data_IF_947599931573
#
_entry.id   IF_947599931573
#
_cell.length_a   1.000
_cell.length_b   1.000
_cell.length_c   1.000
_cell.angle_alpha   90.00
_cell.angle_beta   90.00
_cell.angle_gamma   90.00
#
_symmetry.space_group_name_H-M   'P 1'
#
loop_
_entity.id
_entity.type
_entity.pdbx_description
1 polymer ?
#
# COMPACT_ATOMS: atom_id res chain seq x y z
N UNK A 1 24.62 -1.75 -5.46
CA UNK A 1 23.23 -1.41 -6.03
C UNK A 1 22.38 0.05 -6.19
N UNK A 2 22.47 0.82 -6.56
CA UNK A 2 21.90 2.33 -6.46
C UNK A 2 20.52 2.23 -6.69
N UNK A 3 19.95 2.06 -5.62
CA UNK A 3 18.37 2.08 -5.60
C UNK A 3 17.50 3.43 -5.68
N UNK A 4 16.75 3.35 -6.64
CA UNK A 4 16.06 5.30 -6.51
C UNK A 4 14.76 5.15 -5.74
N UNK A 5 14.90 5.38 -4.65
CA UNK A 5 13.31 5.69 -3.64
C UNK A 5 14.32 7.27 -2.68
N UNK A 6 12.90 6.96 -2.46
CA UNK A 6 12.65 8.48 -1.60
C UNK A 6 13.74 8.48 -0.34
N UNK A 7 14.43 10.32 -0.35
CA UNK A 7 15.94 9.74 0.69
C UNK A 7 15.37 9.11 2.07
N UNK A 8 14.30 9.51 2.63
CA UNK A 8 14.02 9.13 3.93
C UNK A 8 13.91 7.26 3.97
N UNK A 9 13.09 6.66 2.73
CA UNK A 9 12.87 5.20 2.98
C UNK A 9 14.62 4.82 2.65
N UNK A 10 15.53 5.82 1.99
CA UNK A 10 16.17 4.94 0.90
C UNK A 10 17.74 4.76 2.49
N UNK A 11 17.51 5.49 3.30
CA UNK A 11 18.32 5.96 4.76
C UNK A 11 18.03 4.45 5.03
N UNK A 12 16.77 4.60 5.53
CA UNK A 12 15.87 3.31 6.80
C UNK A 12 16.27 1.93 6.11
N UNK A 13 15.88 1.89 4.54
CA UNK A 13 16.19 0.73 4.20
C UNK A 13 17.06 0.29 3.24
N UNK A 14 18.20 0.97 3.57
CA UNK A 14 19.94 0.42 3.01
C UNK A 14 20.08 -0.59 3.55
N UNK A 15 20.31 -1.55 4.59
CA UNK A 15 20.59 -2.64 4.41
C UNK A 15 19.92 -3.55 3.71
N UNK A 16 18.61 -3.50 3.57
CA UNK A 16 17.58 -4.50 3.11
C UNK A 16 18.31 -4.42 1.20
N UNK A 17 18.72 -3.30 0.85
CA UNK A 17 18.55 -3.69 -0.26
C UNK A 17 20.54 -4.32 -0.61
N UNK A 18 20.81 -4.86 0.63
CA UNK A 18 22.38 -6.01 0.25
C UNK A 18 21.91 -6.94 0.92
N UNK A 19 20.92 -7.68 1.17
CA UNK A 19 20.10 -8.72 1.47
C UNK A 19 19.81 -9.88 0.37
N UNK A 20 19.78 -11.22 0.81
CA UNK A 20 19.95 -11.87 -0.18
C UNK A 20 18.73 -12.05 -1.46
N UNK A 21 17.95 -11.99 -0.43
CA UNK A 21 16.34 -11.84 -0.84
C UNK A 21 15.83 -10.49 -2.09
N UNK A 22 16.52 -9.44 -1.15
CA UNK A 22 16.94 -7.98 -2.47
C UNK A 22 17.21 -8.44 -3.58
N UNK A 23 18.32 -9.41 -3.67
CA UNK A 23 19.15 -9.59 -4.93
C UNK A 23 18.64 -10.62 -5.85
N UNK A 24 17.60 -11.69 -5.46
CA UNK A 24 16.99 -12.34 -6.00
C UNK A 24 15.69 -11.46 -6.77
N UNK A 25 15.15 -10.80 -6.38
CA UNK A 25 14.28 -9.98 -6.62
C UNK A 25 14.75 -9.68 -7.86
N UNK A 26 15.53 -8.29 -7.67
CA UNK A 26 16.34 -7.90 -9.23
C UNK A 26 16.95 -8.83 -9.89
N UNK A 27 17.50 -9.64 -9.77
CA UNK A 27 17.76 -10.89 -10.97
C UNK A 27 16.49 -11.57 -11.61
N UNK A 28 15.88 -11.83 -11.06
CA UNK A 28 14.22 -12.38 -11.27
C UNK A 28 13.67 -11.34 -12.17
N UNK A 29 13.37 -9.85 -11.99
CA UNK A 29 12.69 -9.11 -12.92
C UNK A 29 13.60 -8.84 -13.77
N UNK A 30 15.37 -9.32 -13.97
CA UNK A 30 15.96 -8.36 -14.91
C UNK A 30 16.01 -10.03 -16.23
N UNK A 31 15.66 -10.90 -15.66
CA UNK A 31 15.66 -12.18 -16.48
C UNK A 31 14.47 -12.12 -17.03
N UNK A 32 13.43 -11.83 -16.45
CA UNK A 32 12.18 -12.35 -17.16
C UNK A 32 11.64 -10.78 -18.10
N UNK A 33 12.48 -9.72 -17.99
CA UNK A 33 12.82 -8.33 -18.58
C UNK A 33 13.20 -9.20 -20.07
N UNK A 34 14.65 -9.44 -20.07
CA UNK A 34 15.07 -10.32 -20.89
C UNK A 34 14.76 -11.39 -21.74
N UNK A 35 13.69 -11.97 -20.95
CA UNK A 35 12.74 -13.09 -21.71
C UNK A 35 11.58 -12.34 -22.42
N UNK A 36 11.56 -11.17 -22.30
CA UNK A 36 10.47 -10.52 -23.32
C UNK A 36 9.74 -10.08 -22.20
N UNK A 37 8.97 -10.49 -21.21
CA UNK A 37 7.75 -10.64 -20.24
C UNK A 37 7.77 -9.04 -20.10
N UNK A 38 6.16 -8.90 -19.88
CA UNK A 38 5.39 -7.52 -19.49
C UNK A 38 5.28 -7.73 -18.02
N UNK A 39 6.18 -6.43 -17.41
CA UNK A 39 5.94 -6.69 -15.78
C UNK A 39 5.14 -5.16 -15.35
N UNK A 40 4.52 -5.32 -14.34
CA UNK A 40 3.73 -3.93 -14.16
C UNK A 40 3.98 -3.84 -12.61
N UNK A 41 3.85 -2.62 -11.92
CA UNK A 41 4.26 -1.44 -12.65
C UNK A 41 5.30 -1.34 -13.33
N UNK A 42 5.22 -0.14 -14.14
CA UNK A 42 6.75 0.31 -15.17
C UNK A 42 7.93 0.25 -14.10
N UNK A 43 8.96 0.24 -14.44
CA UNK A 43 10.37 0.17 -12.97
C UNK A 43 10.33 1.72 -12.39
N UNK A 44 9.97 2.73 -13.31
CA UNK A 44 10.19 4.05 -12.53
C UNK A 44 8.64 4.22 -11.40
N UNK A 45 8.17 3.08 -11.24
CA UNK A 45 7.06 3.27 -10.48
C UNK A 45 7.03 1.91 -9.54
N UNK A 46 7.90 1.12 -9.34
CA UNK A 46 8.05 0.27 -8.61
C UNK A 46 8.03 0.90 -7.28
N UNK A 47 8.67 1.75 -6.77
CA UNK A 47 8.82 2.69 -5.43
C UNK A 47 7.85 3.88 -5.26
N UNK A 48 7.02 3.87 -6.45
CA UNK A 48 6.24 5.50 -5.78
C UNK A 48 5.36 5.34 -5.03
N UNK A 49 4.95 4.32 -4.43
CA UNK A 49 4.31 4.80 -2.62
C UNK A 49 5.01 5.21 -2.05
N UNK A 50 6.36 5.09 -1.81
CA UNK A 50 7.68 5.66 -0.74
C UNK A 50 8.13 7.22 -1.81
N UNK A 51 8.21 7.24 -3.22
CA UNK A 51 8.32 8.24 -3.37
C UNK A 51 7.42 9.18 -2.71
N UNK A 52 5.58 9.18 -2.91
CA UNK A 52 4.79 10.05 -2.73
C UNK A 52 4.45 10.06 -1.39
N UNK A 53 5.25 9.16 -0.47
CA UNK A 53 4.66 9.13 0.83
C UNK A 53 6.43 8.95 1.78
N UNK A 54 6.81 9.90 1.81
CA UNK A 54 8.13 10.37 2.62
C UNK A 54 7.86 9.22 4.10
N UNK A 55 9.34 8.90 4.44
CA UNK A 55 9.13 8.32 5.65
C UNK A 55 8.31 9.03 6.24
N UNK A 56 8.94 9.93 7.16
CA UNK A 56 8.63 10.99 7.79
C UNK A 56 7.13 11.38 7.94
N UNK A 57 6.85 11.47 6.75
CA UNK A 57 5.59 11.64 6.63
C UNK A 57 4.19 10.49 6.78
N UNK A 58 4.82 9.67 6.75
CA UNK A 58 3.75 8.62 7.01
C UNK A 58 3.08 8.71 8.51
N UNK A 59 1.92 8.45 7.96
CA UNK A 59 0.63 8.66 9.17
C UNK A 59 -0.13 7.97 9.50
N UNK A 60 -0.45 7.20 8.34
CA UNK A 60 -1.44 5.41 7.73
C UNK A 60 -0.80 4.72 6.66
N UNK A 61 -1.13 3.69 7.30
CA UNK A 61 0.04 2.44 6.00
C UNK A 61 -1.94 1.06 5.77
N UNK A 62 -2.18 1.60 4.34
CA UNK A 62 -2.94 0.52 3.75
C UNK A 62 -2.15 -0.17 3.11
N UNK A 63 -2.48 -1.79 3.14
CA UNK A 63 -1.63 -3.08 2.78
C UNK A 63 -2.44 -3.60 1.78
N UNK A 64 -2.32 -3.98 0.16
CA UNK A 64 -2.92 -4.28 -0.73
C UNK A 64 -1.99 -5.64 -0.66
N UNK A 65 -2.18 -6.70 -1.91
CA UNK A 65 -1.46 -8.01 -1.72
C UNK A 65 -0.30 -7.51 -2.89
N UNK A 66 -0.92 -7.54 -4.30
CA UNK A 66 -0.35 -7.38 -5.46
C UNK A 66 -0.76 -6.41 -6.37
N UNK A 67 0.31 -5.66 -7.11
CA UNK A 67 -0.50 -4.64 -8.48
C UNK A 67 -1.39 -5.02 -9.55
N UNK A 68 -2.42 -4.19 -10.12
CA UNK A 68 -2.66 -5.09 -10.69
C UNK A 68 -2.05 -5.38 -11.93
N UNK A 69 -2.94 -6.51 -12.18
CA UNK A 69 -2.19 -7.13 -13.81
C UNK A 69 -2.24 -6.69 -15.27
N UNK A 70 -3.16 -6.18 -15.03
CA UNK A 70 -4.14 -5.61 -16.55
C UNK A 70 -3.13 -3.78 -16.97
N UNK A 71 -2.80 -4.26 -18.32
CA UNK A 71 -2.13 -3.22 -18.80
C UNK A 71 -2.59 -1.67 -18.10
N UNK A 72 -1.57 -0.87 -17.78
CA UNK A 72 -1.85 0.01 -18.11
C UNK A 72 -2.35 0.84 -16.16
N UNK A 73 -3.28 -0.20 -15.36
CA UNK A 73 -3.31 -0.44 -14.09
C UNK A 73 -3.34 -0.07 -13.23
N UNK A 74 -1.51 -0.80 -13.13
CA UNK A 74 -0.82 -0.54 -11.78
C UNK A 74 0.19 0.93 -12.23
N UNK A 75 0.55 1.66 -11.00
CA UNK A 75 1.35 3.07 -10.94
C UNK A 75 2.22 2.60 -9.83
N UNK A 76 2.24 1.51 -8.83
CA UNK A 76 2.96 1.66 -8.10
C UNK A 76 2.21 1.73 -6.65
N UNK A 77 0.98 2.57 -6.35
CA UNK A 77 0.16 2.65 -5.51
C UNK A 77 -1.20 1.37 -4.78
N UNK A 78 -0.83 1.12 -3.83
CA UNK A 78 -1.95 0.13 -4.01
C UNK A 78 -3.90 0.26 -3.71
N UNK A 79 -4.48 -0.49 -3.82
CA UNK A 79 -6.04 -0.20 -4.99
C UNK A 79 -6.00 0.76 -5.88
N UNK A 80 -5.03 1.70 -6.08
CA UNK A 80 -5.03 2.99 -7.19
C UNK A 80 -4.77 2.70 -8.67
N UNK A 81 -5.65 3.36 -9.30
CA UNK A 81 -5.11 3.02 -10.65
C UNK A 81 -4.82 4.95 -11.71
N UNK A 82 -4.22 4.81 -12.48
CA UNK A 82 -3.82 6.27 -13.28
C UNK A 82 -5.16 7.13 -12.74
N UNK A 83 -4.72 8.50 -13.62
CA UNK A 83 -6.26 9.52 -14.27
C UNK A 83 -6.35 8.69 -15.48
N UNK A 84 -7.91 8.64 -15.52
CA UNK A 84 -8.63 8.43 -16.96
C UNK A 84 -9.10 6.59 -17.09
N UNK A 85 -8.99 6.16 -15.71
CA UNK A 85 -9.05 4.58 -15.25
C UNK A 85 -10.41 4.61 -14.44
N UNK A 86 -11.24 3.55 -14.56
CA UNK A 86 -12.53 3.79 -13.82
C UNK A 86 -11.54 3.56 -12.50
N UNK A 87 -12.25 3.29 -11.72
CA UNK A 87 -11.93 3.00 -10.48
C UNK A 87 -12.46 1.57 -10.17
N UNK A 88 -10.96 0.32 -9.66
CA UNK A 88 -11.45 -1.01 -9.84
C UNK A 88 -12.31 -1.19 -8.60
N UNK A 89 -13.38 -2.72 -8.90
CA UNK A 89 -14.23 -2.72 -8.05
C UNK A 89 -13.91 -2.24 -6.10
N UNK A 90 -13.19 -3.10 -5.92
CA UNK A 90 -12.19 -2.88 -4.39
C UNK A 90 -12.23 -1.48 -4.09
N UNK A 91 -12.11 -0.75 -5.46
CA UNK A 91 -11.81 0.58 -4.89
C UNK A 91 -12.91 1.45 -4.58
N UNK A 92 -13.94 1.42 -5.32
CA UNK A 92 -15.47 1.48 -5.32
C UNK A 92 -16.04 1.27 -4.03
N UNK A 93 -15.97 0.13 -3.47
CA UNK A 93 -16.53 -0.09 -2.16
C UNK A 93 -15.62 0.18 -1.40
N UNK A 94 -14.18 0.66 -1.04
CA UNK A 94 -13.77 1.78 -0.19
C UNK A 94 -14.36 3.11 -0.53
N UNK A 95 -14.98 3.61 -1.59
CA UNK A 95 -15.25 4.57 -1.53
C UNK A 95 -16.57 4.86 -0.78
N UNK A 96 -17.79 4.26 -1.01
CA UNK A 96 -18.55 3.89 -0.41
C UNK A 96 -18.95 3.92 0.96
N UNK A 97 -17.82 3.13 1.74
CA UNK A 97 -17.64 3.50 2.98
C UNK A 97 -17.45 4.04 3.22
N UNK A 98 -16.13 5.11 2.88
CA UNK A 98 -15.80 6.77 2.98
C UNK A 98 -17.40 7.80 2.73
N UNK A 99 -17.58 7.54 2.10
CA UNK A 99 -19.23 8.34 1.94
C UNK A 99 -19.88 8.14 3.07
N UNK A 100 -19.93 6.73 3.73
CA UNK A 100 -20.84 6.42 4.48
C UNK A 100 -20.72 6.88 5.83
N UNK A 101 -19.01 6.72 6.45
CA UNK A 101 -18.49 6.41 7.58
C UNK A 101 -18.36 8.53 7.95
N UNK A 102 -17.58 9.28 6.81
CA UNK A 102 -17.61 10.66 7.26
C UNK A 102 -17.81 11.88 5.95
N UNK A 103 -19.04 11.05 5.25
CA UNK A 103 -19.49 12.04 4.34
C UNK A 103 -19.41 12.74 3.10
N UNK A 104 -17.84 12.28 3.17
CA UNK A 104 -16.83 12.46 1.62
C UNK A 104 -17.64 11.86 0.49
N UNK A 105 -18.27 13.17 -0.89
CA UNK A 105 -18.62 12.44 -1.78
C UNK A 105 -17.13 12.22 -2.84
N UNK A 106 -16.86 11.14 -2.96
CA UNK A 106 -15.70 10.47 -3.78
C UNK A 106 -15.91 10.69 -5.62
N UNK A 107 -15.12 11.33 -6.17
CA UNK A 107 -14.86 11.56 -7.66
C UNK A 107 -14.97 9.87 -8.45
N UNK A 108 -14.91 9.96 -9.91
CA UNK A 108 -15.39 9.06 -10.44
C UNK A 108 -13.83 8.71 -11.49
N UNK A 109 -12.95 9.03 -10.26
CA UNK A 109 -11.90 8.70 -10.54
C UNK A 109 -11.04 7.69 -9.55
N UNK A 110 -9.78 7.30 -9.85
CA UNK A 110 -8.98 6.02 -9.14
C UNK A 110 -7.88 6.85 -9.19
N UNK A 111 -7.41 7.46 -9.13
CA UNK A 111 -6.15 7.96 -8.65
C UNK A 111 -5.90 8.52 -7.21
N UNK A 112 -5.19 7.55 -6.36
CA UNK A 112 -4.63 8.29 -4.56
C UNK A 112 -3.96 8.99 -4.90
N UNK A 113 -2.72 9.32 -5.22
CA UNK A 113 -1.51 10.01 -5.01
C UNK A 113 -1.68 11.16 -4.39
N UNK A 114 -3.49 12.04 -3.80
CA UNK A 114 -3.60 12.91 -2.93
C UNK A 114 -2.90 12.39 -1.77
N UNK A 115 -3.66 10.87 -1.38
CA UNK A 115 -3.78 10.06 -0.30
C UNK A 115 -2.40 9.95 0.32
N UNK A 116 -1.77 9.40 -0.96
CA UNK A 116 -0.15 9.04 -0.34
C UNK A 116 0.09 10.76 -0.47
N UNK A 117 0.43 11.57 -0.77
CA UNK A 117 0.73 12.90 -0.19
C UNK A 117 0.36 13.20 1.13
N UNK A 118 -0.72 13.37 1.66
CA UNK A 118 -0.81 13.17 2.71
C UNK A 118 -0.43 12.43 3.86
N UNK A 119 0.33 12.01 3.76
CA UNK A 119 1.03 10.79 4.62
C UNK A 119 0.34 9.14 4.76
N UNK A 120 -0.63 8.78 3.76
CA UNK A 120 -1.44 7.38 3.25
C UNK A 120 -0.50 6.91 2.48
N UNK A 121 0.52 5.55 3.17
CA UNK A 121 1.76 5.03 2.58
C UNK A 121 0.66 3.73 1.81
N UNK A 122 0.63 3.51 0.88
CA UNK A 122 -0.68 2.92 0.06
C UNK A 122 0.49 1.54 -0.29
N UNK A 123 0.48 0.66 0.02
CA UNK A 123 1.83 -0.17 0.28
C UNK A 123 0.98 -1.42 -0.19
N UNK A 124 1.63 -2.42 -1.55
CA UNK A 124 1.46 -3.42 -1.63
C UNK A 124 2.43 -4.68 -1.16
N UNK A 125 1.88 -5.76 -0.47
CA UNK A 125 3.22 -6.94 -0.37
C UNK A 125 4.10 -7.09 -1.21
N UNK A 126 3.52 -7.56 -2.52
CA UNK A 126 4.39 -7.89 -3.60
C UNK A 126 4.72 -6.54 -4.44
N UNK A 127 5.58 -5.89 -5.03
CA UNK A 127 5.87 -4.60 -5.49
C UNK A 127 5.68 -4.81 -7.65
N UNK A 128 5.60 -6.04 -7.56
CA UNK A 128 5.71 -6.16 -9.06
C UNK A 128 4.73 -7.48 -9.20
N UNK A 129 4.16 -7.24 -10.67
CA UNK A 129 3.71 -8.39 -11.09
C UNK A 129 3.92 -8.84 -12.82
N UNK A 130 3.99 -10.42 -13.25
CA UNK A 130 3.86 -9.99 -14.86
C UNK A 130 2.55 -9.80 -15.39
N UNK A 131 2.56 -9.26 -16.40
CA UNK A 131 0.89 -8.84 -17.23
C UNK A 131 -0.02 -10.24 -17.19
N UNK A 132 -1.40 -10.26 -17.12
CA UNK A 132 -2.20 -11.40 -17.21
C UNK A 132 -1.82 -12.35 -16.38
N UNK A 133 -1.04 -12.05 -15.07
CA UNK A 133 -0.42 -12.98 -14.39
C UNK A 133 -0.08 -13.06 -12.62
N UNK A 134 -2.11 -12.33 -12.26
CA UNK A 134 -1.76 -12.20 -10.85
C UNK A 134 -1.07 -12.98 -9.84
N UNK A 135 -0.36 -12.21 -8.44
CA UNK A 135 0.23 -13.03 -7.46
C UNK A 135 1.65 -13.95 -8.04
N UNK A 136 2.00 -13.95 -9.58
CA UNK A 136 2.92 -14.57 -10.17
C UNK A 136 4.59 -13.86 -9.49
N UNK A 137 4.70 -12.70 -9.14
CA UNK A 137 5.62 -12.08 -8.28
C UNK A 137 5.85 -12.57 -6.72
N UNK A 138 4.87 -13.41 -6.21
CA UNK A 138 4.19 -13.21 -4.80
C UNK A 138 5.60 -14.47 -3.52
N UNK A 139 6.29 -14.75 -4.68
CA UNK A 139 7.53 -16.05 -3.89
C UNK A 139 9.28 -15.23 -4.51
N UNK A 140 9.36 -14.52 -4.95
CA UNK A 140 10.22 -13.69 -5.26
C UNK A 140 11.14 -12.98 -4.34
N UNK A 141 10.38 -12.51 -3.42
CA UNK A 141 11.44 -12.01 -2.06
C UNK A 141 10.81 -10.77 -1.82
N UNK A 142 9.84 -10.43 -2.46
CA UNK A 142 9.11 -8.96 -2.32
C UNK A 142 8.23 -8.81 -0.85
N UNK A 143 8.00 -9.89 -0.45
CA UNK A 143 7.18 -9.97 0.91
C UNK A 143 8.50 -9.45 2.18
N UNK A 144 9.56 -10.22 2.01
CA UNK A 144 10.35 -10.30 2.60
C UNK A 144 10.94 -8.91 3.09
N UNK A 145 10.98 -7.83 1.89
CA UNK A 145 10.86 -6.54 1.98
C UNK A 145 10.37 -5.69 2.40
N UNK A 146 9.13 -6.20 2.42
CA UNK A 146 7.66 -5.03 2.47
C UNK A 146 7.59 -5.02 3.96
N UNK A 147 7.75 -6.39 4.50
CA UNK A 147 7.66 -7.08 5.97
C UNK A 147 8.89 -5.93 6.80
N UNK A 148 9.90 -6.23 6.06
CA UNK A 148 10.72 -4.86 6.47
C UNK A 148 10.56 -3.44 6.56
N UNK A 149 9.80 -3.25 5.70
CA UNK A 149 8.98 -1.72 5.72
C UNK A 149 8.35 -1.35 6.75
N UNK A 150 7.40 -2.54 6.95
CA UNK A 150 5.91 -2.29 7.84
C UNK A 150 7.01 -2.69 9.28
N UNK A 151 8.07 -3.37 9.81
CA UNK A 151 8.71 -3.56 10.79
C UNK A 151 9.71 -2.04 10.95
N UNK A 152 9.83 -1.29 9.96
CA UNK A 152 10.90 0.20 9.97
C UNK A 152 9.81 0.98 10.35
N UNK A 153 8.27 1.34 10.03
CA UNK A 153 7.54 2.04 10.43
C UNK A 153 6.99 1.64 11.64
N UNK A 154 6.65 0.69 12.02
CA UNK A 154 6.53 0.22 13.42
C UNK A 154 7.34 0.56 14.46
N UNK A 155 8.91 0.26 14.48
CA UNK A 155 10.14 0.38 14.99
C UNK A 155 10.24 1.65 15.24
N UNK A 156 10.39 2.61 14.54
CA UNK A 156 10.94 3.76 13.75
C UNK A 156 9.93 4.88 14.23
N UNK A 157 8.44 5.21 14.04
CA UNK A 157 7.72 5.77 14.14
C UNK A 157 6.32 4.88 15.26
N UNK A 158 6.09 6.43 15.42
CA UNK A 158 4.75 6.20 16.75
C UNK A 158 3.41 6.74 15.82
N UNK A 159 2.58 6.60 16.81
CA UNK A 159 1.16 6.70 16.19
C UNK A 159 0.53 6.62 14.92
N UNK A 160 0.97 5.44 13.87
CA UNK A 160 0.72 5.51 12.80
C UNK A 160 -0.46 4.09 12.72
N UNK A 161 -1.15 4.68 12.00
CA UNK A 161 -2.82 3.63 11.76
C UNK A 161 -2.11 2.81 10.85
N UNK A 162 -2.67 1.56 11.34
CA UNK A 162 -2.37 0.54 10.33
C UNK A 162 -3.61 -0.44 9.58
N UNK A 163 -3.98 0.16 7.94
CA UNK A 163 -5.56 -0.72 7.78
C UNK A 163 -5.16 -1.97 7.48
N UNK A 164 -5.67 -3.62 7.96
CA UNK A 164 -5.33 -4.43 7.45
C UNK A 164 -6.85 -5.14 6.83
N UNK A 165 -7.01 -4.79 6.02
CA UNK A 165 -7.87 -5.69 4.85
C UNK A 165 -8.03 -6.81 4.14
N UNK A 166 -8.82 -7.66 5.18
CA UNK A 166 -8.61 -9.33 4.37
C UNK A 166 -7.89 -10.06 5.50
N UNK A 167 -8.05 -11.13 5.26
CA UNK A 167 -7.06 -12.28 6.02
C UNK A 167 -5.55 -11.86 5.48
N UNK A 168 -4.81 -11.90 4.47
CA UNK A 168 -3.97 -11.71 3.59
C UNK A 168 -2.99 -10.61 4.56
N UNK A 169 -3.85 -9.30 4.80
CA UNK A 169 -3.03 -8.23 5.04
C UNK A 169 -3.43 -8.39 7.04
N UNK A 170 -4.03 -9.17 7.58
CA UNK A 170 -4.30 -9.26 8.85
C UNK A 170 -3.25 -10.26 9.30
N UNK A 171 -2.42 -11.09 8.43
CA UNK A 171 -1.56 -12.29 8.85
C UNK A 171 -0.27 -11.45 9.22
N UNK A 172 -0.04 -10.09 8.29
CA UNK A 172 1.38 -8.60 8.85
C UNK A 172 0.86 -8.44 9.91
N UNK A 173 -0.20 -8.22 10.91
CA UNK A 173 -0.12 -8.05 11.98
C UNK A 173 0.84 -8.01 13.51
N UNK A 174 1.51 -9.17 13.47
CA UNK A 174 2.51 -9.78 13.75
C UNK A 174 4.05 -8.74 13.74
N UNK A 175 4.16 -8.21 12.89
CA UNK A 175 5.32 -7.32 12.54
C UNK A 175 4.95 -5.67 12.96
N UNK A 176 3.94 -5.39 13.76
CA UNK A 176 3.02 -4.71 14.55
C UNK A 176 2.98 -4.13 15.89
N UNK A 177 3.51 -3.43 16.50
CA UNK A 177 3.43 -2.99 18.31
C UNK A 177 2.57 -2.14 18.20
N UNK A 178 1.86 -2.57 18.88
CA UNK A 178 0.66 -2.13 19.03
C UNK A 178 0.17 -1.45 20.44
N UNK A 179 1.31 -1.41 21.07
CA UNK A 179 1.64 -0.59 22.05
C UNK A 179 1.65 0.78 21.65
N UNK A 180 2.37 0.89 20.41
CA UNK A 180 2.42 2.22 19.72
C UNK A 180 1.90 2.72 18.65
N UNK A 181 0.92 1.76 18.03
CA UNK A 181 0.39 2.20 16.77
C UNK A 181 -0.80 1.52 16.76
N UNK A 182 -2.07 2.13 16.47
CA UNK A 182 -3.22 1.77 16.02
C UNK A 182 -3.61 0.57 14.75
N UNK A 183 -4.17 -0.81 14.71
CA UNK A 183 -4.71 -1.20 14.33
C UNK A 183 -5.75 -0.98 13.81
N UNK A 184 -6.50 -1.57 12.70
CA UNK A 184 -7.94 -1.49 12.18
C UNK A 184 -7.95 -2.75 10.84
N UNK A 185 -8.40 -3.49 11.23
CA UNK A 185 -8.88 -4.67 10.74
C UNK A 185 -10.70 -5.05 10.38
N UNK A 186 -10.50 -5.18 9.36
CA UNK A 186 -11.88 -5.91 8.55
C UNK A 186 -11.78 -6.40 7.14
N UNK A 187 -13.03 -7.06 6.90
CA UNK A 187 -12.91 -7.94 5.32
C UNK A 187 -11.76 -6.83 4.70
N UNK A 188 -12.49 -7.76 3.48
CA UNK A 188 -11.62 -7.18 2.42
C UNK A 188 -12.44 -6.38 1.59
N UNK A 189 -12.18 -5.40 0.49
CA UNK A 189 -13.03 -4.32 0.16
C UNK A 189 -13.28 -4.86 -1.12
N UNK A 190 -13.27 -5.59 -1.57
CA UNK A 190 -14.06 -6.54 -3.03
C UNK A 190 -15.13 -7.17 -2.49
N UNK A 191 -16.03 -6.81 -3.82
CA UNK A 191 -17.01 -7.65 -3.89
C UNK A 191 -17.48 -8.73 -2.91
N UNK A 192 -16.59 -9.94 -3.09
CA UNK A 192 -16.62 -10.70 -2.69
C UNK A 192 -16.59 -11.29 -1.37
N UNK A 193 -16.25 -9.69 -0.60
CA UNK A 193 -16.24 -9.85 0.89
C UNK A 193 -16.88 -8.59 1.80
N UNK A 194 -16.72 -7.64 0.67
CA UNK A 194 -17.27 -6.34 1.52
C UNK A 194 -18.22 -6.17 2.36
N UNK A 195 -19.29 -7.20 1.91
CA UNK A 195 -20.79 -7.21 2.50
C UNK A 195 -20.57 -8.09 4.28
N UNK A 196 -19.11 -8.94 4.30
CA UNK A 196 -18.60 -9.31 5.42
C UNK A 196 -17.89 -8.69 6.24
N UNK A 197 -18.15 -7.53 6.62
CA UNK A 197 -17.59 -6.67 7.65
C UNK A 197 -16.25 -5.75 6.92
N UNK A 198 -16.57 -5.32 5.14
CA UNK A 198 -15.66 -4.45 5.03
C UNK A 198 -16.88 -2.82 5.51
N UNK A 199 -18.08 -3.05 5.10
CA UNK A 199 -18.60 -1.81 5.15
C UNK A 199 -19.08 -2.07 6.66
N UNK A 200 -19.32 -0.48 7.34
CA UNK A 200 -19.37 -0.66 8.52
C UNK A 200 -18.06 -0.58 9.39
N UNK A 201 -17.09 -0.57 9.27
CA UNK A 201 -15.54 -0.83 9.82
C UNK A 201 -15.13 0.71 10.22
N UNK A 202 -15.49 1.46 9.73
CA UNK A 202 -15.75 2.50 9.97
C UNK A 202 -13.96 3.28 10.48
N UNK A 203 -13.61 2.93 9.38
CA UNK A 203 -12.29 2.83 9.37
C UNK A 203 -11.54 4.29 9.29
N UNK A 204 -12.15 5.41 8.71
CA UNK A 204 -11.66 6.48 8.05
C UNK A 204 -12.14 7.60 9.27
N UNK A 205 -13.49 7.59 9.95
CA UNK A 205 -13.69 8.16 11.05
C UNK A 205 -12.41 7.86 12.21
N UNK A 206 -12.31 6.50 12.43
CA UNK A 206 -11.46 6.10 13.29
C UNK A 206 -9.98 6.54 13.49
N UNK A 207 -9.35 6.43 12.40
CA UNK A 207 -8.21 6.94 11.61
C UNK A 207 -8.00 8.20 12.39
N UNK A 208 -8.93 9.19 12.02
CA UNK A 208 -8.93 10.56 12.38
C UNK A 208 -9.07 11.13 13.38
N UNK A 209 -9.56 10.13 14.55
CA UNK A 209 -10.23 10.56 15.81
C UNK A 209 -8.97 9.54 16.60
N UNK A 210 -7.84 8.89 16.59
CA UNK A 210 -7.12 8.15 16.59
C UNK A 210 -5.35 9.53 16.36
N UNK A 211 -5.25 9.73 15.10
CA UNK A 211 -4.56 10.79 14.74
C UNK A 211 -4.98 12.30 15.81
N UNK A 212 -6.20 12.44 15.73
CA UNK A 212 -6.07 14.10 16.77
C UNK A 212 -6.08 13.43 17.50
N UNK A 213 -6.60 12.67 18.85
CA UNK A 213 -6.04 12.00 19.87
C UNK A 213 -4.70 12.22 20.36
N UNK A 214 -3.55 11.69 18.95
CA UNK A 214 -2.09 11.98 19.42
C UNK A 214 -1.57 13.31 18.94
N UNK A 215 -2.53 14.18 18.69
CA UNK A 215 -1.82 15.78 18.25
C UNK A 215 -1.11 15.61 16.70
N UNK A 216 -1.99 15.03 16.09
CA UNK A 216 -1.07 14.86 14.78
C UNK A 216 -2.70 14.91 13.72
N UNK A 217 -2.31 15.77 12.57
CA UNK A 217 -3.18 16.53 11.80
C UNK A 217 -4.35 14.95 11.12
N UNK A 218 -5.13 15.13 11.06
CA UNK A 218 -6.29 14.15 10.31
C UNK A 218 -5.81 13.79 8.83
N UNK A 219 -6.16 12.55 8.40
CA UNK A 219 -5.99 12.54 6.83
C UNK A 219 -7.44 13.60 6.55
N UNK A 220 -7.18 14.24 5.19
CA UNK A 220 -8.59 14.65 4.18
C UNK A 220 -8.47 13.34 3.55
N UNK A 221 -9.38 13.03 3.29
CA UNK A 221 -9.68 11.82 2.51
C UNK A 221 -10.57 12.22 1.21
N UNK A 222 -10.44 13.14 0.91
CA UNK A 222 -11.30 13.87 -0.05
C UNK A 222 -10.31 13.16 -1.38
N UNK A 223 -10.47 13.43 -2.91
CA UNK A 223 -9.57 13.43 -3.83
C UNK A 223 -9.46 14.86 -4.82
#
# INVERSE_FOLDING_TARGET
MDVKIEPGWKAVLKPEFTKTYFQQVVTHLKMEKMAGKVIYPPGSMIFHAFDKTPFDKVKVVILGQDPYHNPGQAHGLSFSVPEGFTPPPSLINIYKEIASDIGVTMPRQGNLEKWAERGVLLLNAALTVRANEPASHSKIGWMDFTDSVIRHVSNDKEHVVFLLWGKFAQEKQHLIDETKHLVLKAAHPSPFSADKGFFGCRHFSRTNEYLAKNGIDPIDWSL
#
